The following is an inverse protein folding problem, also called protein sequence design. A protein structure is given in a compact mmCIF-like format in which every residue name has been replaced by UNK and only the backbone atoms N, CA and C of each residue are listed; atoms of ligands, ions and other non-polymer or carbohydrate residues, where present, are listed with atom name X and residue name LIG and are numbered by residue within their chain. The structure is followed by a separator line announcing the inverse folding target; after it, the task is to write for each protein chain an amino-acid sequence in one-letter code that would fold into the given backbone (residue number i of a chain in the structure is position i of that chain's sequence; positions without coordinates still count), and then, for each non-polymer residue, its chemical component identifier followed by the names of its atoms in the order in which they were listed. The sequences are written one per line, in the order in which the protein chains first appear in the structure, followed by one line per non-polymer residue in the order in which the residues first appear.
data_IF_659934616665
#
_entry.id   IF_659934616665
#
_cell.length_a   1.000
_cell.length_b   1.000
_cell.length_c   1.000
_cell.angle_alpha   90.00
_cell.angle_beta   90.00
_cell.angle_gamma   90.00
#
_symmetry.space_group_name_H-M   'P 1'
#
loop_
_entity.id
_entity.type
_entity.pdbx_description
1 polymer ?
#
# COMPACT_ATOMS: atom_id res chain seq x y z
N UNK A 1 -79.29 4.46 -18.99
CA UNK A 1 -78.03 4.47 -17.90
C UNK A 1 -76.64 3.52 -18.69
N UNK A 2 -77.01 3.06 -19.85
CA UNK A 2 -76.16 2.33 -20.75
C UNK A 2 -75.42 3.18 -21.62
N UNK A 3 -75.91 4.16 -21.86
CA UNK A 3 -75.08 4.96 -22.42
C UNK A 3 -73.85 6.43 -21.88
N UNK A 4 -74.50 6.11 -20.58
CA UNK A 4 -73.56 6.81 -19.61
C UNK A 4 -72.32 6.09 -19.41
N UNK A 5 -72.86 4.65 -19.09
CA UNK A 5 -71.51 3.86 -18.75
C UNK A 5 -70.72 3.34 -20.21
N UNK A 6 -70.85 3.55 -21.37
CA UNK A 6 -70.22 3.25 -22.47
C UNK A 6 -69.20 4.88 -22.74
N UNK A 7 -69.39 6.09 -22.17
CA UNK A 7 -69.05 6.75 -22.93
C UNK A 7 -68.13 7.22 -21.58
N UNK A 8 -67.91 6.86 -20.28
CA UNK A 8 -67.37 6.56 -19.14
C UNK A 8 -66.15 5.69 -19.27
N UNK A 9 -66.37 4.47 -19.78
CA UNK A 9 -65.75 3.76 -20.38
C UNK A 9 -64.18 3.99 -21.33
N UNK A 10 -65.28 4.81 -22.50
CA UNK A 10 -64.57 5.14 -23.70
C UNK A 10 -63.37 6.74 -23.15
N UNK A 11 -63.89 6.92 -22.52
CA UNK A 11 -63.25 8.31 -22.11
C UNK A 11 -61.89 7.58 -20.81
N UNK A 12 -62.26 6.47 -20.42
CA UNK A 12 -60.74 6.04 -19.54
C UNK A 12 -60.15 5.43 -20.65
N UNK A 13 -60.87 4.90 -21.87
CA UNK A 13 -59.62 4.16 -22.50
C UNK A 13 -58.65 5.10 -23.41
N UNK A 14 -59.13 6.24 -23.38
CA UNK A 14 -58.51 7.43 -24.56
C UNK A 14 -57.43 7.57 -23.50
N UNK A 15 -58.09 8.10 -21.95
CA UNK A 15 -57.29 8.32 -20.86
C UNK A 15 -55.97 7.63 -20.92
N UNK A 16 -56.07 6.32 -20.87
CA UNK A 16 -54.82 5.36 -20.26
C UNK A 16 -54.41 4.99 -21.44
N UNK A 17 -54.50 5.08 -22.60
CA UNK A 17 -53.69 5.27 -24.07
C UNK A 17 -53.04 6.06 -23.97
N UNK A 18 -53.05 7.47 -23.92
CA UNK A 18 -52.58 8.55 -23.95
C UNK A 18 -51.48 8.40 -22.71
N UNK A 19 -50.87 8.15 -21.49
CA UNK A 19 -50.74 7.63 -20.50
C UNK A 19 -49.46 7.23 -21.13
N UNK A 20 -50.22 5.63 -21.45
CA UNK A 20 -48.87 4.59 -22.30
C UNK A 20 -48.34 5.04 -23.11
N UNK A 21 -48.90 6.32 -24.62
CA UNK A 21 -47.93 6.53 -25.06
C UNK A 21 -46.91 7.75 -24.74
N UNK A 22 -47.93 8.46 -23.78
CA UNK A 22 -46.85 9.28 -23.13
C UNK A 22 -45.74 9.15 -22.44
N UNK A 23 -45.42 8.06 -22.44
CA UNK A 23 -44.05 7.36 -21.55
C UNK A 23 -43.16 6.71 -22.76
N UNK A 24 -42.18 6.90 -22.83
CA UNK A 24 -41.12 6.84 -24.24
C UNK A 24 -40.78 5.65 -23.63
N UNK A 25 -41.48 4.25 -24.55
CA UNK A 25 -41.17 3.02 -23.68
C UNK A 25 -39.29 2.44 -23.73
N UNK A 26 -38.48 3.33 -25.39
CA UNK A 26 -37.19 3.41 -25.20
C UNK A 26 -36.32 4.00 -24.14
N UNK A 27 -36.55 4.67 -23.27
CA UNK A 27 -36.39 5.73 -22.50
C UNK A 27 -35.09 4.56 -21.50
N UNK A 28 -36.02 3.48 -20.87
CA UNK A 28 -35.64 2.41 -19.62
C UNK A 28 -34.88 1.66 -20.38
N UNK A 29 -35.07 1.36 -21.73
CA UNK A 29 -33.60 0.77 -22.31
C UNK A 29 -32.52 1.30 -22.49
N UNK A 30 -32.90 2.42 -23.14
CA UNK A 30 -31.46 3.43 -23.63
C UNK A 30 -30.61 3.25 -22.58
N UNK A 31 -31.42 3.48 -21.46
CA UNK A 31 -30.52 3.97 -20.10
C UNK A 31 -30.07 2.49 -19.31
N UNK A 32 -30.68 1.19 -19.56
CA UNK A 32 -30.07 0.05 -19.43
C UNK A 32 -28.81 -0.03 -19.92
N UNK A 33 -28.94 -0.22 -21.10
CA UNK A 33 -27.61 0.04 -22.29
C UNK A 33 -26.81 0.70 -22.18
N UNK A 34 -27.02 2.02 -21.77
CA UNK A 34 -25.64 2.74 -21.34
C UNK A 34 -25.46 2.70 -20.50
N UNK A 35 -26.20 2.45 -19.15
CA UNK A 35 -24.83 1.87 -17.92
C UNK A 35 -24.09 0.32 -18.23
N UNK A 36 -24.98 -0.63 -19.08
CA UNK A 36 -24.25 -1.97 -19.30
C UNK A 36 -23.08 -1.65 -20.13
N UNK A 37 -22.73 -0.60 -21.12
CA UNK A 37 -21.78 -0.20 -21.64
C UNK A 37 -20.91 0.14 -20.71
N UNK A 38 -21.13 1.68 -19.91
CA UNK A 38 -20.20 1.66 -18.74
C UNK A 38 -20.06 0.51 -18.02
N UNK A 39 -20.62 -0.21 -17.38
CA UNK A 39 -19.79 -1.23 -16.36
C UNK A 39 -18.61 -2.12 -17.22
N UNK A 40 -18.92 -2.29 -18.83
CA UNK A 40 -18.48 -2.90 -19.91
C UNK A 40 -16.84 -2.24 -19.80
N UNK A 41 -17.01 -0.79 -20.08
CA UNK A 41 -15.45 0.08 -20.08
C UNK A 41 -15.03 -0.06 -18.92
N UNK A 42 -15.60 0.21 -17.28
CA UNK A 42 -15.00 -0.17 -15.96
C UNK A 42 -14.14 -1.44 -15.96
N UNK A 43 -14.99 -2.89 -16.21
CA UNK A 43 -14.27 -4.07 -16.35
C UNK A 43 -13.38 -3.69 -17.32
N UNK A 44 -13.02 -3.23 -18.15
CA UNK A 44 -11.56 -3.14 -19.10
C UNK A 44 -10.36 -2.48 -18.37
N UNK A 45 -10.51 -1.26 -17.36
CA UNK A 45 -9.75 -0.80 -16.52
C UNK A 45 -9.49 -1.44 -14.81
N UNK A 46 -9.90 -2.96 -14.82
CA UNK A 46 -9.78 -3.62 -14.16
C UNK A 46 -10.88 -3.16 -12.87
N UNK A 47 -11.73 -2.26 -12.82
CA UNK A 47 -13.17 -2.21 -11.87
C UNK A 47 -14.23 -2.69 -11.92
N UNK A 48 -14.37 -3.66 -11.01
CA UNK A 48 -15.51 -4.55 -11.28
C UNK A 48 -16.65 -4.49 -10.56
N UNK A 49 -17.51 -3.58 -10.99
CA UNK A 49 -18.88 -3.57 -11.11
C UNK A 49 -20.45 -4.12 -10.75
N UNK A 50 -20.50 -4.56 -9.75
CA UNK A 50 -21.47 -5.55 -9.33
C UNK A 50 -23.12 -5.17 -9.59
N UNK A 51 -23.01 -3.89 -9.13
CA UNK A 51 -24.87 -3.40 -9.19
C UNK A 51 -24.47 -2.22 -10.39
N UNK A 52 -25.68 -2.14 -11.66
CA UNK A 52 -25.98 -1.12 -12.56
C UNK A 52 -25.92 0.25 -12.19
N UNK A 53 -26.41 0.37 -11.13
CA UNK A 53 -26.79 1.43 -10.45
C UNK A 53 -25.66 2.13 -9.89
N UNK A 54 -24.78 1.90 -9.93
CA UNK A 54 -23.46 1.98 -8.62
C UNK A 54 -22.77 2.72 -9.70
N UNK A 55 -22.63 2.79 -11.03
CA UNK A 55 -22.57 3.47 -12.45
C UNK A 55 -22.60 4.73 -11.78
N UNK A 56 -24.09 5.27 -12.11
CA UNK A 56 -24.93 6.16 -12.14
C UNK A 56 -24.57 7.32 -10.85
N UNK A 57 -24.85 5.97 -9.58
CA UNK A 57 -24.38 6.89 -8.23
C UNK A 57 -22.62 7.48 -8.04
N UNK A 58 -21.42 6.36 -8.75
CA UNK A 58 -20.22 6.71 -8.99
C UNK A 58 -20.57 8.39 -9.86
N UNK A 59 -21.64 8.53 -10.91
CA UNK A 59 -21.21 9.56 -11.85
C UNK A 59 -21.61 11.17 -11.23
N UNK A 60 -22.31 11.01 -10.05
CA UNK A 60 -22.92 12.07 -9.53
C UNK A 60 -22.03 12.29 -7.75
N UNK A 61 -20.98 11.55 -7.93
CA UNK A 61 -20.18 11.93 -6.43
C UNK A 61 -19.65 13.37 -6.17
N UNK A 62 -19.88 14.08 -5.24
CA UNK A 62 -18.96 15.20 -5.29
C UNK A 62 -17.78 15.26 -4.30
N UNK A 63 -17.74 14.20 -3.31
CA UNK A 63 -16.68 13.84 -2.28
C UNK A 63 -15.96 12.67 -2.39
N UNK A 64 -14.79 12.56 -2.66
CA UNK A 64 -14.15 10.89 -2.92
C UNK A 64 -12.74 11.33 -1.59
N UNK A 65 -13.42 10.26 -0.41
CA UNK A 65 -12.31 9.65 0.65
C UNK A 65 -11.83 8.86 0.24
N UNK A 66 -10.40 8.82 0.60
CA UNK A 66 -9.53 7.69 0.37
C UNK A 66 -8.51 7.16 1.31
N UNK A 67 -7.68 6.38 1.50
CA UNK A 67 -6.69 6.07 2.31
C UNK A 67 -5.70 6.37 1.25
N UNK A 68 -4.25 6.62 1.82
CA UNK A 68 -2.85 6.91 1.43
C UNK A 68 -2.59 5.96 1.03
N UNK A 69 -2.27 4.79 1.56
CA UNK A 69 -1.41 3.40 2.04
C UNK A 69 -2.28 2.41 1.16
N UNK A 70 -1.22 1.82 0.02
CA UNK A 70 -2.05 0.99 -0.81
C UNK A 70 -3.06 1.58 -1.76
N UNK A 71 -3.71 2.38 -1.76
CA UNK A 71 -4.94 2.90 -2.84
C UNK A 71 -4.05 4.13 -3.66
N UNK A 72 -3.27 5.09 -2.96
CA UNK A 72 -2.63 6.00 -3.79
C UNK A 72 -1.54 5.90 -3.63
N UNK A 73 -0.68 5.21 -3.28
CA UNK A 73 0.67 4.51 -3.02
C UNK A 73 0.63 3.17 -3.39
N UNK A 74 1.98 2.47 -4.22
CA UNK A 74 1.80 0.64 -4.13
C UNK A 74 2.06 0.02 -3.01
N UNK A 75 1.84 0.56 -1.84
CA UNK A 75 2.61 -0.20 -0.60
C UNK A 75 4.21 -0.35 -0.55
N UNK A 76 4.68 -0.38 -1.68
CA UNK A 76 6.11 -0.49 -1.68
C UNK A 76 7.36 0.66 -1.44
N UNK A 77 7.74 0.64 -0.49
CA UNK A 77 8.79 0.99 0.61
C UNK A 77 10.34 1.38 0.09
N UNK A 78 10.68 2.16 -0.47
CA UNK A 78 12.17 2.17 -0.87
C UNK A 78 12.55 3.12 -0.38
N UNK A 79 14.49 3.27 -0.05
CA UNK A 79 15.03 4.61 0.41
C UNK A 79 15.31 5.82 -0.65
N UNK A 80 14.90 6.53 0.07
CA UNK A 80 14.70 7.98 -1.01
C UNK A 80 16.13 8.65 -0.54
N UNK A 81 16.75 8.59 0.36
CA UNK A 81 17.85 9.39 0.67
C UNK A 81 18.55 8.66 1.76
N UNK A 82 19.99 8.81 1.90
CA UNK A 82 20.47 8.14 3.24
C UNK A 82 21.33 9.45 3.75
N UNK A 83 21.36 9.84 5.12
CA UNK A 83 22.47 10.48 5.90
C UNK A 83 23.21 10.05 6.92
N UNK A 84 24.01 9.50 6.57
CA UNK A 84 25.22 8.78 7.77
C UNK A 84 26.00 9.63 8.35
N UNK A 85 26.20 9.79 9.31
CA UNK A 85 27.35 10.67 10.35
C UNK A 85 28.62 10.50 9.92
N UNK A 86 29.35 10.69 9.46
CA UNK A 86 30.68 10.82 8.56
C UNK A 86 31.08 9.93 7.58
N UNK A 87 29.67 9.61 6.51
CA UNK A 87 30.39 8.91 5.72
C UNK A 87 30.34 10.03 4.38
N UNK A 88 31.60 9.85 3.68
CA UNK A 88 31.65 10.41 2.47
C UNK A 88 30.62 9.86 1.80
N UNK A 89 30.19 10.98 0.63
CA UNK A 89 28.92 11.09 -0.40
C UNK A 89 28.06 9.39 -0.05
N UNK A 90 27.48 9.40 1.22
CA UNK A 90 26.20 8.65 1.57
C UNK A 90 26.40 7.17 1.14
N UNK A 91 27.70 6.48 0.70
CA UNK A 91 27.61 5.52 0.00
C UNK A 91 28.37 4.41 0.84
N UNK A 92 28.45 3.46 0.76
CA UNK A 92 28.90 2.03 1.66
C UNK A 92 30.07 1.85 0.96
N UNK A 93 31.12 1.50 1.77
CA UNK A 93 32.49 1.19 1.08
C UNK A 93 32.62 0.01 2.38
N UNK A 94 34.59 -0.39 1.53
CA UNK A 94 34.87 -1.30 2.34
C UNK A 94 35.20 -1.35 3.65
N UNK A 95 35.15 0.33 4.55
CA UNK A 95 35.52 0.74 5.43
C UNK A 95 34.83 0.35 6.64
N UNK A 96 35.63 0.01 7.88
CA UNK A 96 34.56 -0.25 9.15
C UNK A 96 33.60 0.26 9.47
N UNK A 97 33.09 1.36 9.60
CA UNK A 97 31.60 2.23 9.24
C UNK A 97 31.03 1.80 8.68
N UNK A 98 30.94 1.61 7.15
CA UNK A 98 30.07 0.98 6.31
C UNK A 98 29.94 -0.55 6.40
N UNK A 99 30.78 -1.22 7.19
CA UNK A 99 30.51 -3.03 7.41
C UNK A 99 29.61 -2.88 8.69
N UNK A 100 29.77 -1.87 9.65
CA UNK A 100 28.76 -1.86 10.75
C UNK A 100 27.45 -1.53 10.84
N UNK A 101 27.47 -0.26 9.66
CA UNK A 101 26.03 0.12 9.23
C UNK A 101 25.02 -1.09 8.63
N UNK A 102 26.08 -1.54 7.44
CA UNK A 102 24.99 -3.21 7.03
C UNK A 102 24.71 -3.95 7.78
N UNK A 103 25.71 -4.33 8.66
CA UNK A 103 25.32 -5.60 10.03
C UNK A 103 24.50 -5.60 10.45
N UNK A 104 24.64 -3.62 10.88
CA UNK A 104 23.31 -3.05 11.82
C UNK A 104 22.08 -3.06 11.37
N UNK A 105 21.72 -2.90 9.95
CA UNK A 105 21.02 -2.90 8.89
C UNK A 105 20.12 -4.22 9.02
N UNK A 106 21.19 -6.01 8.61
CA UNK A 106 21.05 -6.73 8.70
C UNK A 106 20.48 -7.35 10.00
N UNK A 107 21.67 -7.13 10.85
CA UNK A 107 20.84 -8.08 12.37
C UNK A 107 19.50 -7.48 12.91
N UNK A 108 19.55 -6.01 12.80
CA UNK A 108 18.38 -5.85 13.73
C UNK A 108 17.23 -5.56 12.64
N UNK A 109 17.02 -6.28 12.12
CA UNK A 109 15.79 -6.75 11.09
C UNK A 109 14.91 -7.98 11.31
N UNK A 110 13.76 -7.86 11.42
CA UNK A 110 12.91 -9.20 11.36
C UNK A 110 11.94 -9.43 9.79
N UNK A 111 12.18 -8.37 8.80
CA UNK A 111 11.95 -8.68 7.53
C UNK A 111 13.17 -9.28 6.63
N UNK A 112 12.50 -10.30 5.44
CA UNK A 112 13.78 -10.58 4.74
C UNK A 112 13.72 -10.49 3.22
N UNK A 113 14.23 -10.69 2.20
CA UNK A 113 14.08 -10.93 0.96
C UNK A 113 13.82 -12.10 0.22
N UNK A 114 12.85 -12.46 -0.45
CA UNK A 114 12.65 -13.21 -1.33
C UNK A 114 13.05 -13.15 -2.83
N UNK A 115 14.29 -13.67 -3.34
CA UNK A 115 15.24 -13.74 -4.09
C UNK A 115 14.90 -14.63 -5.20
N UNK A 116 13.96 -15.49 -4.91
CA UNK A 116 13.50 -16.92 -6.06
C UNK A 116 12.59 -16.11 -7.95
N UNK A 117 12.52 -15.19 -7.58
CA UNK A 117 11.56 -14.06 -8.38
C UNK A 117 12.84 -13.39 -9.69
N UNK A 118 11.93 -12.97 -10.40
CA UNK A 118 12.79 -11.89 -11.24
C UNK A 118 13.22 -10.64 -10.62
N UNK A 119 12.40 -10.12 -9.76
CA UNK A 119 12.60 -9.21 -9.15
C UNK A 119 12.44 -9.67 -7.29
N UNK A 120 13.58 -8.86 -6.52
CA UNK A 120 13.64 -9.12 -4.99
C UNK A 120 12.32 -8.94 -4.26
N UNK A 121 12.01 -9.55 -3.79
CA UNK A 121 10.30 -9.15 -2.95
C UNK A 121 10.25 -9.33 -1.50
N UNK A 122 10.19 -8.34 -0.53
CA UNK A 122 10.35 -8.04 0.52
C UNK A 122 8.96 -8.76 1.82
N UNK A 123 9.35 -10.34 2.51
CA UNK A 123 8.41 -10.11 3.07
C UNK A 123 8.94 -10.12 4.45
N UNK A 124 7.94 -9.71 5.41
CA UNK A 124 7.84 -8.92 6.61
C UNK A 124 7.28 -7.41 6.21
N UNK A 125 8.01 -7.01 7.67
CA UNK A 125 8.12 -4.49 7.44
C UNK A 125 8.64 -4.31 6.29
N UNK A 126 7.55 -3.56 5.76
CA UNK A 126 8.13 -3.13 4.27
C UNK A 126 9.40 -2.02 4.52
N UNK A 127 9.23 -1.36 5.48
CA UNK A 127 10.14 -0.31 6.11
C UNK A 127 11.90 -1.05 6.01
N UNK A 128 11.49 -2.24 7.40
CA UNK A 128 12.70 -2.57 6.70
C UNK A 128 13.17 -3.14 5.48
N UNK A 129 12.33 -4.38 4.81
CA UNK A 129 12.22 -4.64 3.80
C UNK A 129 13.07 -3.42 2.69
N UNK A 130 12.61 -2.41 3.15
CA UNK A 130 13.03 -0.82 1.99
C UNK A 130 15.01 -1.25 2.06
N UNK A 131 15.30 -0.97 3.46
CA UNK A 131 16.87 -0.77 3.96
C UNK A 131 17.44 -2.29 3.38
N UNK A 132 16.90 -3.51 3.54
CA UNK A 132 17.37 -4.64 2.69
C UNK A 132 17.61 -4.81 1.70
N UNK A 133 16.20 -4.03 0.85
CA UNK A 133 16.53 -3.85 -0.97
C UNK A 133 17.70 -3.03 -1.02
N UNK A 134 17.76 -2.03 -0.15
CA UNK A 134 19.06 -0.70 -0.37
C UNK A 134 20.32 -1.55 -0.57
N UNK A 135 21.04 -2.46 0.81
CA UNK A 135 21.73 -3.17 0.82
C UNK A 135 21.72 -4.37 -0.63
N UNK A 136 21.19 -4.71 -0.47
CA UNK A 136 21.52 -6.03 -1.93
C UNK A 136 21.50 -4.81 -3.57
N UNK A 137 21.03 -3.58 -3.03
CA UNK A 137 21.63 -2.73 -4.43
C UNK A 137 23.18 -2.46 -4.24
N UNK A 138 23.08 -2.13 -3.22
CA UNK A 138 24.80 -1.87 -3.12
C UNK A 138 25.93 -3.13 -3.50
N UNK A 139 25.19 -4.43 -3.80
CA UNK A 139 26.02 -5.53 -3.90
C UNK A 139 26.25 -6.38 -2.51
N UNK A 140 25.30 -6.27 -1.20
CA UNK A 140 25.76 -6.68 -0.13
C UNK A 140 24.51 -7.54 0.10
N UNK A 141 24.86 -8.68 0.99
CA UNK A 141 24.30 -9.85 0.95
C UNK A 141 24.09 -9.88 2.48
N UNK A 142 22.43 -9.09 2.63
CA UNK A 142 21.92 -9.31 4.39
C UNK A 142 22.13 -10.63 4.98
N UNK A 143 21.78 -12.06 4.29
CA UNK A 143 21.75 -13.30 5.21
C UNK A 143 23.04 -13.81 5.65
N UNK A 144 24.03 -13.50 4.90
CA UNK A 144 25.93 -13.48 5.49
C UNK A 144 25.98 -12.77 6.10
N UNK A 145 25.44 -11.80 5.96
CA UNK A 145 25.84 -10.82 7.73
C UNK A 145 24.98 -11.02 8.72
N UNK A 146 23.90 -11.38 8.66
CA UNK A 146 23.14 -12.31 9.96
C UNK A 146 23.29 -13.03 10.36
N UNK A 147 23.76 -13.97 9.28
CA UNK A 147 24.20 -15.40 9.93
C UNK A 147 25.60 -15.19 10.59
N UNK A 148 26.85 -14.26 10.13
CA UNK A 148 27.99 -13.91 10.68
C UNK A 148 27.90 -13.50 12.00
N UNK A 149 26.82 -12.83 12.63
CA UNK A 149 26.85 -11.46 13.48
C UNK A 149 26.20 -12.76 14.87
N UNK A 150 26.81 -13.01 16.12
CA UNK A 150 26.11 -13.48 16.76
C UNK A 150 25.37 -12.85 17.97
N UNK A 151 23.87 -12.81 17.37
CA UNK A 151 23.20 -12.25 18.32
C UNK A 151 22.91 -12.56 20.05
N UNK A 152 23.11 -11.75 21.04
CA UNK A 152 22.89 -12.07 22.12
C UNK A 152 21.72 -12.48 22.72
N UNK A 153 20.95 -10.72 22.56
CA UNK A 153 19.81 -10.46 22.97
C UNK A 153 19.01 -9.54 21.91
N UNK A 154 18.06 -9.45 22.08
CA UNK A 154 16.86 -8.67 21.07
C UNK A 154 15.85 -8.11 21.77
N UNK A 155 15.34 -6.50 21.40
CA UNK A 155 14.21 -6.09 22.29
C UNK A 155 13.54 -5.52 20.71
N UNK A 156 12.49 -6.78 20.22
CA UNK A 156 11.50 -6.52 19.39
C UNK A 156 10.78 -5.41 19.68
N UNK A 157 10.17 -4.85 18.58
CA UNK A 157 9.44 -3.42 18.14
C UNK A 157 8.21 -3.26 19.23
N UNK A 158 7.80 -2.37 19.59
CA UNK A 158 6.68 -2.15 19.97
C UNK A 158 6.32 -0.44 20.13
N UNK A 159 4.56 -0.33 19.61
CA UNK A 159 4.01 1.01 19.51
C UNK A 159 4.42 2.05 20.46
N UNK A 160 4.11 1.20 21.90
CA UNK A 160 4.97 2.22 23.07
C UNK A 160 6.29 2.51 22.99
N UNK A 161 7.09 1.99 22.45
CA UNK A 161 8.51 2.12 22.80
C UNK A 161 8.96 2.85 21.01
N UNK A 162 8.40 2.69 20.60
CA UNK A 162 8.61 3.45 18.97
C UNK A 162 10.53 2.51 18.50
N UNK A 163 10.90 1.52 19.19
CA UNK A 163 12.25 1.10 18.95
C UNK A 163 12.40 -0.28 18.94
N UNK A 164 12.87 -0.51 17.79
CA UNK A 164 13.81 -1.97 18.12
C UNK A 164 15.58 -2.19 18.85
N UNK A 165 15.71 -2.77 19.28
CA UNK A 165 17.05 -2.77 19.52
C UNK A 165 17.64 -4.39 19.49
N UNK A 166 18.85 -4.48 19.23
CA UNK A 166 19.71 -6.03 19.17
C UNK A 166 20.76 -5.92 19.48
N UNK A 167 21.03 -6.69 20.51
CA UNK A 167 22.53 -6.80 20.68
C UNK A 167 23.46 -8.19 20.00
N UNK A 168 24.39 -7.87 19.75
CA UNK A 168 25.13 -8.42 18.72
C UNK A 168 26.60 -8.76 19.41
N UNK A 169 27.41 -9.76 19.21
CA UNK A 169 28.76 -9.71 18.92
C UNK A 169 29.28 -9.50 17.55
N UNK A 170 30.03 -8.17 17.00
CA UNK A 170 30.03 -7.87 15.75
C UNK A 170 30.99 -8.73 15.15
N UNK A 171 30.55 -9.57 13.55
CA UNK A 171 31.62 -10.20 12.73
C UNK A 171 32.75 -9.00 12.51
N UNK A 172 32.38 -7.97 12.41
CA UNK A 172 33.26 -6.60 11.53
C UNK A 172 34.51 -6.68 12.55
N UNK A 173 33.98 -6.05 14.24
CA UNK A 173 35.64 -5.74 14.79
C UNK A 173 35.18 -6.96 16.06
N UNK A 174 35.01 -7.45 16.45
CA UNK A 174 34.32 -8.84 17.45
C UNK A 174 34.35 -8.19 18.78
N UNK A 175 33.60 -7.02 18.84
CA UNK A 175 32.63 -6.02 19.85
C UNK A 175 31.63 -6.92 20.26
N UNK A 176 30.74 -6.31 21.10
CA UNK A 176 29.30 -6.19 21.76
C UNK A 176 28.76 -4.80 21.15
N UNK A 177 28.29 -5.19 20.20
CA UNK A 177 27.49 -3.74 19.47
C UNK A 177 25.78 -3.66 20.02
N UNK A 178 25.60 -2.61 20.23
CA UNK A 178 23.93 -2.24 20.64
C UNK A 178 23.61 -1.99 19.14
N UNK A 179 22.61 -2.44 18.47
CA UNK A 179 21.83 -1.69 17.18
C UNK A 179 20.57 -0.94 17.74
N UNK A 180 20.23 0.00 17.52
CA UNK A 180 19.19 0.70 17.45
C UNK A 180 18.54 1.09 16.65
N UNK A 181 17.26 0.97 16.27
CA UNK A 181 16.67 1.42 15.37
C UNK A 181 14.94 1.90 15.84
N UNK A 182 14.72 2.89 15.14
CA UNK A 182 13.28 3.56 15.57
C UNK A 182 12.89 4.74 15.34
N UNK A 183 11.97 5.79 15.88
CA UNK A 183 11.43 7.00 15.70
C UNK A 183 12.72 7.61 16.44
N UNK A 184 12.90 8.71 15.09
CA UNK A 184 14.00 9.66 15.25
C UNK A 184 14.44 10.60 16.48
N UNK A 185 13.41 10.91 16.98
CA UNK A 185 12.88 11.86 18.22
C UNK A 185 14.00 10.99 19.51
N UNK A 186 13.26 9.95 19.44
CA UNK A 186 13.38 8.65 20.71
C UNK A 186 15.09 8.21 20.96
N UNK A 187 15.38 7.85 19.59
CA UNK A 187 16.55 7.25 19.23
C UNK A 187 17.61 8.22 19.40
N UNK A 188 17.33 9.79 18.92
CA UNK A 188 18.48 10.70 19.41
C UNK A 188 18.47 11.03 20.83
N UNK A 189 17.24 10.65 21.49
CA UNK A 189 17.13 11.42 22.92
C UNK A 189 18.12 10.36 23.47
N UNK A 190 18.24 9.02 23.11
CA UNK A 190 19.01 7.99 23.92
C UNK A 190 20.66 8.16 23.41
N UNK A 191 21.16 9.27 22.49
CA UNK A 191 22.51 9.68 22.12
C UNK A 191 22.98 10.25 23.37
N UNK A 192 24.19 10.06 24.15
CA UNK A 192 24.78 10.37 25.14
C UNK A 192 25.43 12.02 24.33
N UNK A 193 26.62 11.61 23.30
CA UNK A 193 27.11 12.80 22.68
C UNK A 193 26.58 12.57 21.18
N UNK A 194 26.77 13.71 20.56
CA UNK A 194 26.60 13.91 18.98
C UNK A 194 27.97 14.53 18.31
#
# INVERSE_FOLDING_TARGET
MSGLLAHTLDTLMIAVTLIVVAVPEGLPMAVTLSLAYSMRSMLKTNNLVRKMHACETMGAITVICTDKTGTLTQNKMQVYETKFYNLDKQQLKEDEASKLIAEGIAVNSTASLDLSGTEPNVVGNPTEGALLLWLHKQGIDHVTLKESANTLSEIPFSTERKYMATVVTSSVNGKKILYVKGAPEIVYGMCNSS
#
